data_IF_040946269112
#
_entry.id   IF_040946269112
#
_cell.length_a   1.000
_cell.length_b   1.000
_cell.length_c   1.000
_cell.angle_alpha   90.00
_cell.angle_beta   90.00
_cell.angle_gamma   90.00
#
_symmetry.space_group_name_H-M   'P 1'
#
loop_
_entity.id
_entity.type
_entity.pdbx_description
1 polymer ?
#
# COMPACT_ATOMS: atom_id res chain seq x y z
N UNK A 1 19.93 3.66 -12.98
CA UNK A 1 21.30 3.38 -12.58
C UNK A 1 21.73 4.04 -11.20
N UNK A 2 21.08 5.06 -10.62
CA UNK A 2 21.73 5.57 -9.36
C UNK A 2 21.26 4.73 -8.34
N UNK A 3 20.01 4.09 -8.19
CA UNK A 3 19.60 3.49 -7.25
C UNK A 3 20.51 2.23 -6.64
N UNK A 4 21.43 1.67 -7.49
CA UNK A 4 22.29 0.64 -7.00
C UNK A 4 23.40 0.92 -6.66
N UNK A 5 23.73 1.89 -6.58
CA UNK A 5 25.17 2.90 -6.15
C UNK A 5 25.10 3.57 -4.62
N UNK A 6 24.11 3.76 -3.95
CA UNK A 6 23.54 4.49 -2.62
C UNK A 6 23.78 3.19 -2.01
N UNK A 7 22.87 1.89 -2.45
CA UNK A 7 22.93 0.48 -1.86
C UNK A 7 24.33 -0.30 -1.72
N UNK A 8 25.00 -0.18 -2.55
CA UNK A 8 26.53 -0.95 -2.11
C UNK A 8 27.30 -0.49 -1.14
N UNK A 9 27.24 1.30 -0.64
CA UNK A 9 27.95 1.46 0.13
C UNK A 9 27.87 0.88 1.91
N UNK A 10 26.64 0.45 2.30
CA UNK A 10 26.40 0.38 3.42
C UNK A 10 26.30 -0.92 4.10
N UNK A 11 26.35 -2.06 3.01
CA UNK A 11 26.70 -3.41 3.28
C UNK A 11 27.57 -3.75 2.63
N UNK A 12 28.36 -4.50 3.54
CA UNK A 12 29.76 -5.53 2.51
C UNK A 12 29.51 -6.07 1.61
N UNK A 13 29.95 -6.90 0.74
CA UNK A 13 29.85 -7.99 0.31
C UNK A 13 29.01 -9.03 0.82
N UNK A 14 29.31 -9.57 2.34
CA UNK A 14 28.60 -10.61 2.32
C UNK A 14 26.83 -9.84 2.56
N UNK A 15 26.69 -8.80 3.15
CA UNK A 15 25.47 -8.41 3.39
C UNK A 15 24.51 -8.18 2.21
N UNK A 16 24.96 -7.73 0.85
CA UNK A 16 24.37 -7.32 -0.41
C UNK A 16 24.13 -8.84 -0.63
N UNK A 17 24.69 -10.24 -0.39
CA UNK A 17 24.27 -11.32 -0.79
C UNK A 17 23.16 -11.86 -0.32
N UNK A 18 23.01 -11.80 1.27
CA UNK A 18 21.86 -11.98 1.95
C UNK A 18 20.74 -11.21 1.69
N UNK A 19 20.88 -9.68 1.13
CA UNK A 19 19.79 -8.35 0.82
C UNK A 19 19.23 -9.10 -0.49
N UNK A 20 20.47 -9.35 -1.32
CA UNK A 20 19.54 -9.99 -2.71
C UNK A 20 19.12 -11.27 -2.70
N UNK A 21 19.61 -12.35 -2.13
CA UNK A 21 19.18 -13.91 -2.38
C UNK A 21 18.41 -14.09 -1.35
N UNK A 22 18.07 -13.85 0.10
CA UNK A 22 17.45 -14.06 0.91
C UNK A 22 16.40 -12.82 1.61
N UNK A 23 16.94 -11.72 1.48
CA UNK A 23 15.65 -10.97 2.29
C UNK A 23 14.98 -10.92 1.34
N UNK A 24 15.73 -10.10 -0.13
CA UNK A 24 14.36 -9.62 -1.20
C UNK A 24 13.35 -10.56 -1.23
N UNK A 25 13.72 -12.23 -2.10
CA UNK A 25 12.49 -12.85 -2.28
C UNK A 25 11.74 -12.84 -1.25
N UNK A 26 11.90 -13.19 0.39
CA UNK A 26 11.16 -13.29 1.54
C UNK A 26 10.43 -12.14 1.82
N UNK A 27 11.10 -10.90 1.57
CA UNK A 27 10.17 -9.28 1.70
C UNK A 27 9.41 -8.91 0.48
N UNK A 28 9.15 -10.02 -0.77
CA UNK A 28 8.67 -9.50 -1.89
C UNK A 28 7.20 -10.57 -1.42
N UNK A 29 6.96 -11.43 -0.78
CA UNK A 29 6.28 -12.01 -0.21
C UNK A 29 5.09 -11.36 0.30
N UNK A 30 3.39 -11.08 -0.35
CA UNK A 30 2.52 -10.28 -0.07
C UNK A 30 1.57 -10.81 1.13
N UNK A 31 2.05 -11.24 2.54
CA UNK A 31 1.80 -11.98 3.75
C UNK A 31 1.86 -10.68 4.65
N UNK A 32 1.62 -11.01 5.66
CA UNK A 32 1.90 -9.85 7.22
C UNK A 32 2.65 -10.08 7.22
N UNK A 33 3.71 -8.79 8.00
CA UNK A 33 5.01 -9.08 8.47
C UNK A 33 5.21 -10.27 9.87
N UNK A 34 4.17 -10.55 10.38
CA UNK A 34 4.31 -11.52 11.63
C UNK A 34 3.73 -13.32 11.05
N UNK A 35 3.48 -13.06 9.79
CA UNK A 35 2.68 -14.42 9.25
C UNK A 35 4.54 -14.44 8.72
N UNK A 36 4.83 -13.69 7.73
CA UNK A 36 6.62 -13.87 7.41
C UNK A 36 7.39 -14.22 8.15
N UNK A 37 7.31 -13.62 9.23
CA UNK A 37 8.38 -13.88 10.44
C UNK A 37 8.49 -15.11 11.15
N UNK A 38 7.07 -15.44 11.00
CA UNK A 38 6.65 -16.87 11.87
C UNK A 38 6.78 -18.10 10.79
N UNK A 39 6.81 -17.84 9.30
CA UNK A 39 7.17 -18.76 8.18
C UNK A 39 9.04 -18.56 8.10
N UNK A 40 9.97 -17.50 8.53
CA UNK A 40 10.93 -17.47 8.30
C UNK A 40 11.68 -18.45 9.78
N UNK A 41 11.16 -18.17 10.87
CA UNK A 41 11.41 -18.84 12.35
C UNK A 41 11.26 -20.31 11.96
N UNK A 42 10.01 -20.68 11.47
CA UNK A 42 9.73 -22.45 11.43
C UNK A 42 10.89 -22.77 10.03
N UNK A 43 10.77 -22.08 9.06
CA UNK A 43 11.40 -22.61 8.20
C UNK A 43 12.91 -22.99 8.22
N UNK A 44 13.70 -22.25 9.53
CA UNK A 44 14.93 -22.20 9.95
C UNK A 44 15.22 -23.32 11.16
N UNK A 45 13.59 -23.52 11.88
CA UNK A 45 13.64 -24.75 12.59
C UNK A 45 13.96 -25.84 11.68
N UNK A 46 13.22 -26.23 10.53
CA UNK A 46 12.78 -27.62 9.78
C UNK A 46 14.07 -27.42 9.30
N UNK A 47 14.93 -26.50 8.86
CA UNK A 47 16.31 -26.20 8.43
C UNK A 47 17.44 -27.05 8.95
N UNK A 48 17.36 -27.13 10.52
CA UNK A 48 18.33 -27.73 11.44
C UNK A 48 18.18 -29.14 11.38
N UNK A 49 16.41 -29.77 11.34
CA UNK A 49 16.84 -30.98 10.89
C UNK A 49 17.35 -32.13 10.43
N UNK A 50 17.46 -33.32 10.73
CA UNK A 50 18.41 -33.78 10.11
C UNK A 50 17.65 -35.35 8.90
N UNK A 51 16.93 -34.00 8.05
CA UNK A 51 15.79 -34.77 7.61
C UNK A 51 15.77 -34.36 5.87
N UNK A 52 17.27 -34.13 5.80
CA UNK A 52 17.29 -33.95 3.87
C UNK A 52 17.29 -35.26 3.36
N UNK A 53 16.02 -34.79 2.26
CA UNK A 53 15.46 -34.12 1.90
C UNK A 53 14.26 -33.54 2.08
N UNK A 54 13.79 -34.08 3.06
CA UNK A 54 12.25 -33.82 2.68
C UNK A 54 11.73 -32.30 3.87
N UNK A 55 12.76 -31.78 3.67
CA UNK A 55 12.69 -30.20 4.79
C UNK A 55 11.19 -29.89 4.34
N UNK A 56 11.79 -29.28 2.99
CA UNK A 56 10.32 -28.98 2.11
C UNK A 56 8.86 -29.22 2.66
N UNK A 57 9.11 -31.05 2.40
CA UNK A 57 7.54 -31.45 2.46
C UNK A 57 7.19 -31.14 4.12
N UNK A 58 8.18 -31.23 4.97
CA UNK A 58 7.80 -30.68 6.34
C UNK A 58 7.62 -29.38 6.77
N UNK A 59 7.70 -28.75 6.22
CA UNK A 59 7.17 -27.18 6.02
C UNK A 59 5.88 -27.02 5.20
N UNK A 60 5.54 -27.95 4.45
CA UNK A 60 4.31 -27.60 3.77
C UNK A 60 3.04 -28.64 4.64
N UNK A 61 3.64 -29.85 5.26
CA UNK A 61 3.41 -30.57 6.43
C UNK A 61 2.33 -29.75 7.94
N UNK A 62 3.21 -29.20 8.24
CA UNK A 62 3.63 -28.18 9.27
C UNK A 62 2.54 -27.21 8.95
N UNK A 63 2.35 -26.46 8.03
CA UNK A 63 1.79 -25.34 7.56
C UNK A 63 0.13 -25.59 7.79
N UNK A 64 0.43 -26.94 6.80
CA UNK A 64 -1.39 -27.54 6.42
C UNK A 64 -1.91 -28.01 8.37
N UNK A 65 -1.18 -28.53 9.55
CA UNK A 65 -1.17 -28.76 10.49
C UNK A 65 -1.60 -27.53 11.22
N UNK A 66 -0.97 -26.49 10.81
CA UNK A 66 -0.86 -25.92 12.07
C UNK A 66 -1.99 -24.47 11.52
N UNK A 67 -2.19 -24.21 10.29
CA UNK A 67 -3.21 -23.63 9.64
C UNK A 67 -5.38 -24.31 10.71
N UNK A 68 -4.92 -25.87 11.11
CA UNK A 68 -5.88 -26.27 11.63
C UNK A 68 -6.42 -25.42 13.04
N UNK A 69 -5.40 -25.24 13.69
CA UNK A 69 -4.90 -24.26 14.78
C UNK A 69 -5.12 -22.84 15.02
N UNK A 70 -5.40 -22.13 13.38
CA UNK A 70 -5.92 -20.75 13.51
C UNK A 70 -4.45 -20.16 13.49
N UNK A 71 -3.26 -21.26 13.61
CA UNK A 71 -1.99 -20.41 13.03
C UNK A 71 -1.46 -20.39 11.73
N UNK A 72 -1.16 -19.29 11.47
CA UNK A 72 -1.03 -18.70 10.05
C UNK A 72 0.32 -18.15 10.02
N UNK A 73 0.97 -18.99 8.99
CA UNK A 73 2.41 -18.49 8.45
C UNK A 73 2.70 -18.60 7.34
N UNK A 74 3.81 -17.90 6.50
CA UNK A 74 3.91 -17.82 5.55
C UNK A 74 4.59 -18.96 4.75
N UNK A 75 4.07 -19.92 3.97
CA UNK A 75 4.74 -21.29 3.53
C UNK A 75 5.85 -20.84 2.55
N UNK A 76 5.60 -20.34 1.59
CA UNK A 76 6.83 -19.19 1.11
C UNK A 76 8.27 -18.93 1.45
N UNK A 77 8.45 -18.16 2.54
CA UNK A 77 8.81 -17.56 3.20
C UNK A 77 9.57 -19.07 4.34
N UNK A 78 9.02 -20.00 4.92
CA UNK A 78 9.32 -21.38 5.39
C UNK A 78 10.21 -22.13 4.14
N UNK A 79 9.50 -22.20 3.19
CA UNK A 79 10.22 -23.47 2.24
C UNK A 79 11.95 -22.21 1.64
N UNK A 80 11.35 -21.47 1.48
CA UNK A 80 12.87 -20.63 1.11
C UNK A 80 14.19 -21.40 2.10
N UNK A 81 13.83 -20.85 3.54
CA UNK A 81 14.72 -21.08 4.51
C UNK A 81 15.01 -22.52 4.57
N UNK A 82 14.00 -23.37 4.77
CA UNK A 82 14.12 -24.66 4.66
C UNK A 82 15.02 -25.36 3.52
N UNK A 83 15.36 -24.92 2.52
CA UNK A 83 16.19 -24.77 1.29
C UNK A 83 18.07 -24.73 1.73
N UNK A 84 18.11 -24.18 2.75
CA UNK A 84 19.32 -23.71 2.82
C UNK A 84 20.80 -24.83 2.88
N UNK A 85 20.26 -25.41 3.97
CA UNK A 85 21.50 -26.28 3.91
C UNK A 85 22.04 -27.27 3.07
N UNK A 86 23.66 -26.58 2.18
CA UNK A 86 23.87 -27.18 1.35
C UNK A 86 25.05 -28.49 1.73
N UNK A 87 25.35 -29.49 1.32
CA UNK A 87 25.99 -30.71 2.10
C UNK A 87 27.31 -30.21 2.22
N UNK A 88 28.05 -28.99 2.14
CA UNK A 88 29.21 -28.41 2.93
C UNK A 88 28.79 -27.49 4.13
N UNK A 89 27.64 -27.01 4.42
CA UNK A 89 27.19 -26.54 5.26
C UNK A 89 26.49 -26.90 6.33
N UNK A 90 25.93 -28.62 6.07
CA UNK A 90 25.04 -29.45 6.54
C UNK A 90 26.16 -30.36 7.82
N UNK A 91 27.27 -30.60 7.16
CA UNK A 91 28.55 -31.26 8.30
C UNK A 91 29.18 -30.46 9.87
N UNK A 92 29.20 -29.42 9.28
CA UNK A 92 29.43 -28.38 10.78
C UNK A 92 27.80 -27.74 11.23
N UNK A 93 27.29 -27.95 11.28
CA UNK A 93 25.91 -28.33 11.36
C UNK A 93 25.37 -29.10 11.92
N UNK A 94 25.09 -30.60 11.85
CA UNK A 94 24.71 -31.46 11.91
C UNK A 94 25.98 -31.55 13.04
N UNK A 95 27.50 -31.65 12.87
CA UNK A 95 28.53 -31.91 14.31
C UNK A 95 28.09 -31.10 15.60
N UNK A 96 27.53 -29.95 15.26
CA UNK A 96 26.96 -28.72 16.45
C UNK A 96 26.41 -29.32 17.06
N UNK A 97 25.16 -29.91 16.31
CA UNK A 97 23.53 -30.32 17.20
C UNK A 97 24.48 -31.54 17.42
N UNK A 98 25.00 -32.15 17.13
CA UNK A 98 25.22 -33.59 17.64
C UNK A 98 26.22 -33.75 19.37
N UNK A 99 27.55 -32.87 19.00
CA UNK A 99 27.71 -31.91 20.35
C UNK A 99 27.26 -31.66 21.24
N UNK A 100 25.96 -30.60 21.25
CA UNK A 100 24.87 -30.59 21.93
C UNK A 100 24.22 -31.45 22.76
N UNK A 101 23.63 -32.58 21.54
CA UNK A 101 22.98 -33.90 22.15
C UNK A 101 23.47 -34.31 22.94
N UNK A 102 25.03 -34.82 23.00
CA UNK A 102 25.71 -35.69 23.61
C UNK A 102 26.23 -35.15 25.21
N UNK A 103 26.49 -33.62 25.16
CA UNK A 103 26.33 -32.75 26.35
C UNK A 103 25.37 -32.91 26.93
N UNK A 104 24.07 -32.62 26.55
CA UNK A 104 22.37 -32.82 27.35
C UNK A 104 22.23 -33.82 27.59
N UNK A 105 22.72 -34.91 27.04
CA UNK A 105 22.51 -36.85 27.70
C UNK A 105 23.64 -37.21 28.11
N UNK A 106 24.67 -36.42 28.66
CA UNK A 106 25.73 -36.84 29.39
C UNK A 106 26.43 -38.32 28.56
N UNK A 107 26.46 -37.73 27.20
CA UNK A 107 27.14 -38.72 26.73
C UNK A 107 28.24 -38.12 25.89
N UNK A 108 29.71 -39.30 25.79
CA UNK A 108 31.13 -38.77 25.01
C UNK A 108 30.45 -38.90 23.32
N UNK A 109 31.22 -38.20 22.50
CA UNK A 109 31.15 -38.14 20.92
C UNK A 109 31.73 -39.57 20.75
N UNK A 110 30.86 -40.04 20.23
CA UNK A 110 32.00 -41.25 19.19
C UNK A 110 32.86 -40.44 18.30
N UNK A 111 33.97 -41.07 18.57
CA UNK A 111 35.20 -41.02 17.81
C UNK A 111 35.10 -42.60 16.90
N UNK A 112 35.82 -41.92 15.18
CA UNK A 112 35.74 -42.38 14.33
C UNK A 112 36.41 -44.21 14.60
N UNK A 113 37.38 -44.18 15.79
CA UNK A 113 38.33 -45.65 15.98
C UNK A 113 37.36 -46.46 16.74
N UNK A 114 36.85 -45.75 17.72
CA UNK A 114 35.26 -46.39 18.63
C UNK A 114 34.25 -46.56 17.94
N UNK A 115 33.60 -46.32 16.54
CA UNK A 115 32.76 -46.53 15.80
C UNK A 115 33.43 -48.14 15.28
N UNK A 116 34.60 -47.97 14.32
CA UNK A 116 35.02 -49.06 13.73
C UNK A 116 35.40 -50.23 14.73
N UNK A 117 35.43 -50.15 16.02
CA UNK A 117 35.57 -51.06 17.15
C UNK A 117 34.36 -51.85 16.84
N UNK A 118 33.22 -51.53 16.79
CA UNK A 118 32.14 -51.72 17.37
C UNK A 118 31.07 -52.74 16.20
N UNK A 119 31.54 -52.25 14.88
CA UNK A 119 31.34 -53.34 13.83
C UNK A 119 32.29 -54.43 13.80
N UNK A 120 31.51 -55.80 14.21
CA UNK A 120 32.44 -57.10 14.12
C UNK A 120 32.83 -57.08 12.66
N UNK A 121 34.01 -57.70 12.04
CA UNK A 121 34.40 -57.77 10.96
C UNK A 121 34.05 -59.26 10.25
N UNK A 122 33.82 -60.31 11.46
CA UNK A 122 33.43 -61.65 11.52
C UNK A 122 31.82 -61.78 10.73
N UNK A 123 31.28 -60.67 10.99
CA UNK A 123 29.60 -61.08 10.66
C UNK A 123 29.03 -61.13 9.39
N UNK A 124 28.03 -61.84 9.15
CA UNK A 124 27.48 -61.66 7.72
C UNK A 124 27.26 -60.15 7.34
N UNK A 125 26.85 -59.92 6.18
CA UNK A 125 27.06 -58.33 5.98
C UNK A 125 25.57 -57.77 6.48
N UNK A 126 23.99 -58.50 6.39
CA UNK A 126 22.87 -58.07 7.09
C UNK A 126 23.06 -57.66 8.60
N UNK A 127 24.19 -58.66 9.24
CA UNK A 127 24.12 -58.26 10.42
C UNK A 127 25.10 -56.97 10.92
N UNK A 128 26.43 -57.16 9.73
CA UNK A 128 26.74 -55.70 10.14
C UNK A 128 26.20 -54.62 9.84
N UNK A 129 25.25 -54.67 8.43
CA UNK A 129 23.81 -53.27 8.16
C UNK A 129 23.02 -52.92 9.31
N UNK A 130 22.17 -54.55 10.28
CA UNK A 130 21.75 -53.90 10.78
C UNK A 130 22.63 -53.33 12.14
N UNK A 131 24.09 -53.65 12.81
CA UNK A 131 24.62 -53.36 13.61
C UNK A 131 24.95 -52.01 13.52
N UNK A 132 25.44 -51.11 11.99
CA UNK A 132 25.07 -49.99 11.24
C UNK A 132 23.90 -49.30 11.64
N UNK A 133 23.23 -49.70 11.07
CA UNK A 133 22.22 -49.25 11.63
C UNK A 133 21.58 -48.68 12.96
N UNK A 134 21.77 -49.93 13.87
CA UNK A 134 21.37 -49.33 15.51
C UNK A 134 22.23 -48.46 15.95
N UNK A 135 23.54 -48.13 15.40
CA UNK A 135 24.62 -47.48 15.91
C UNK A 135 24.16 -46.27 15.66
N UNK A 136 23.67 -45.70 13.93
CA UNK A 136 23.64 -44.66 13.69
C UNK A 136 22.12 -44.07 13.81
N UNK A 137 20.98 -45.52 14.35
CA UNK A 137 20.21 -44.33 14.99
C UNK A 137 20.00 -43.97 16.56
N UNK A 138 20.80 -45.17 17.16
CA UNK A 138 20.30 -45.07 18.80
C UNK A 138 21.66 -44.17 18.83
N UNK A 139 23.50 -44.13 18.76
CA UNK A 139 24.63 -43.66 19.22
C UNK A 139 24.80 -42.15 18.68
N UNK A 140 24.02 -42.54 17.50
CA UNK A 140 24.61 -41.29 16.95
C UNK A 140 23.33 -39.98 16.38
N UNK A 141 21.61 -40.94 16.08
CA UNK A 141 20.26 -40.34 16.11
C UNK A 141 20.06 -39.49 17.02
N UNK A 142 20.02 -40.57 18.23
CA UNK A 142 19.36 -39.60 19.81
C UNK A 142 20.25 -38.55 20.16
N UNK A 143 21.38 -38.26 19.98
CA UNK A 143 21.83 -37.54 20.46
C UNK A 143 22.13 -36.11 19.12
N UNK A 144 21.99 -36.86 17.88
CA UNK A 144 21.68 -35.47 16.73
C UNK A 144 20.52 -34.89 17.12
N UNK A 145 19.19 -35.45 17.14
CA UNK A 145 17.95 -35.13 16.78
C UNK A 145 17.39 -34.49 18.20
N UNK A 146 18.82 -34.54 19.80
CA UNK A 146 18.00 -33.62 20.67
C UNK A 146 19.24 -32.40 20.48
N UNK A 147 20.37 -32.24 19.92
CA UNK A 147 21.11 -30.89 19.70
C UNK A 147 20.23 -30.07 18.72
N UNK A 148 19.48 -30.64 17.30
CA UNK A 148 18.86 -30.01 16.54
C UNK A 148 17.85 -29.68 17.24
N UNK A 149 17.12 -30.43 17.82
CA UNK A 149 15.60 -29.78 18.56
C UNK A 149 16.24 -28.39 19.39
N UNK A 150 16.95 -28.76 19.88
CA UNK A 150 17.67 -27.34 21.11
C UNK A 150 18.31 -26.27 20.22
N UNK A 151 18.95 -26.77 19.09
CA UNK A 151 19.92 -25.24 18.77
C UNK A 151 18.85 -24.95 17.27
N UNK A 152 17.74 -26.00 17.07
CA UNK A 152 17.22 -25.06 16.13
C UNK A 152 16.02 -24.50 16.50
N UNK A 153 15.40 -24.71 18.30
CA UNK A 153 14.64 -23.71 18.70
C UNK A 153 14.78 -22.62 19.14
N UNK A 154 16.37 -22.41 19.71
CA UNK A 154 16.97 -21.34 20.20
C UNK A 154 17.20 -20.23 18.75
N UNK A 155 17.62 -20.73 17.89
CA UNK A 155 17.59 -19.94 16.24
C UNK A 155 16.66 -20.23 15.66
N UNK A 156 15.24 -20.54 15.96
CA UNK A 156 14.19 -20.03 15.65
C UNK A 156 13.79 -18.84 16.28
N UNK A 157 13.54 -19.10 18.10
CA UNK A 157 12.99 -17.75 19.04
C UNK A 157 14.27 -16.56 18.18
N UNK A 158 15.29 -16.83 18.21
CA UNK A 158 16.28 -15.39 17.72
C UNK A 158 15.91 -14.68 16.49
N UNK A 159 15.49 -15.79 15.47
CA UNK A 159 14.99 -15.08 14.25
C UNK A 159 13.92 -14.66 14.30
N UNK A 160 12.96 -14.93 15.24
CA UNK A 160 11.44 -14.28 15.23
C UNK A 160 11.52 -12.90 15.00
N UNK A 161 11.92 -11.99 16.39
CA UNK A 161 12.20 -10.16 16.19
C UNK A 161 12.95 -9.62 15.28
N UNK A 162 13.90 -10.32 14.61
CA UNK A 162 14.77 -10.05 13.63
C UNK A 162 13.86 -9.83 12.44
N UNK A 163 13.23 -11.06 11.74
CA UNK A 163 13.09 -11.31 10.64
C UNK A 163 11.29 -10.28 10.85
N UNK A 164 10.69 -9.97 12.00
CA UNK A 164 9.31 -9.11 12.04
C UNK A 164 9.87 -7.61 11.73
N UNK A 165 10.87 -7.25 12.64
CA UNK A 165 11.48 -5.54 12.53
C UNK A 165 11.85 -5.94 10.75
N UNK A 166 12.95 -6.94 9.72
CA UNK A 166 13.02 -6.60 8.65
C UNK A 166 11.54 -6.21 8.04
N UNK A 167 10.99 -7.42 8.49
CA UNK A 167 9.71 -7.40 7.38
C UNK A 167 8.65 -6.09 7.61
N UNK A 168 8.58 -5.25 8.71
CA UNK A 168 7.94 -4.00 8.94
C UNK A 168 8.85 -3.33 8.37
N UNK A 169 9.70 -3.19 8.69
CA UNK A 169 10.96 -1.89 7.83
C UNK A 169 10.60 -2.20 6.02
N UNK A 170 10.65 -2.82 5.35
CA UNK A 170 10.06 -3.25 4.59
C UNK A 170 9.05 -2.99 3.63
N UNK A 171 7.77 -3.12 4.29
CA UNK A 171 6.58 -2.49 4.28
C UNK A 171 6.80 -0.97 4.17
N UNK A 172 7.06 -0.48 5.00
CA UNK A 172 6.77 1.17 5.07
C UNK A 172 7.37 1.70 4.35
N UNK A 173 8.69 0.83 3.88
CA UNK A 173 9.58 1.90 2.40
C UNK A 173 8.73 1.74 1.57
N UNK A 174 8.21 0.86 1.11
CA UNK A 174 7.60 0.33 -0.14
C UNK A 174 6.04 1.06 0.24
N UNK A 175 5.66 1.33 1.10
CA UNK A 175 4.61 2.54 1.34
C UNK A 175 4.85 3.63 0.86
N UNK A 176 6.20 4.08 1.25
CA UNK A 176 6.79 5.62 1.46
C UNK A 176 7.34 5.96 -0.53
N UNK A 177 7.91 4.82 -0.89
CA UNK A 177 8.03 5.03 -2.69
C UNK A 177 6.97 5.23 -3.28
N UNK A 178 5.61 4.16 -2.92
CA UNK A 178 4.33 4.13 -3.41
C UNK A 178 4.18 5.79 -2.93
N UNK A 179 4.04 6.18 -2.40
CA UNK A 179 3.59 7.54 -2.32
C UNK A 179 4.25 8.82 -2.86
N UNK A 180 5.87 8.40 -3.25
CA UNK A 180 6.27 9.20 -4.26
C UNK A 180 6.28 9.05 -5.50
N UNK A 181 5.99 7.98 -5.86
CA UNK A 181 5.14 7.59 -7.26
C UNK A 181 4.02 8.01 -7.56
N UNK A 182 2.96 7.55 -6.78
CA UNK A 182 1.93 8.79 -7.03
C UNK A 182 2.03 10.55 -6.72
N UNK A 183 2.83 10.95 -6.03
CA UNK A 183 3.23 12.69 -6.58
C UNK A 183 3.85 12.42 -7.37
N UNK A 184 4.88 11.72 -8.31
CA UNK A 184 5.55 12.28 -9.04
C UNK A 184 4.65 12.00 -10.99
N UNK A 185 3.27 10.90 -10.90
CA UNK A 185 2.43 10.93 -11.73
C UNK A 185 1.37 12.03 -11.53
N UNK A 186 0.80 12.41 -10.46
CA UNK A 186 0.07 13.85 -10.30
C UNK A 186 0.66 15.09 -10.81
N UNK A 187 1.83 15.03 -10.22
CA UNK A 187 2.77 16.20 -11.40
C UNK A 187 2.87 16.11 -12.67
N UNK A 188 3.44 14.82 -13.59
CA UNK A 188 3.15 14.59 -14.58
C UNK A 188 2.27 14.87 -15.67
N UNK A 189 0.68 14.94 -15.21
CA UNK A 189 -0.45 15.18 -15.95
C UNK A 189 -0.95 16.38 -15.50
N UNK A 190 -0.40 16.92 -14.41
CA UNK A 190 -0.58 18.22 -13.90
C UNK A 190 0.36 19.22 -15.04
N UNK A 191 1.49 18.86 -14.96
CA UNK A 191 2.60 19.47 -15.75
C UNK A 191 2.39 19.17 -17.78
N UNK A 192 1.68 18.09 -18.04
CA UNK A 192 1.35 18.06 -19.31
C UNK A 192 0.26 19.00 -19.56
N UNK A 193 -0.68 19.07 -18.58
CA UNK A 193 -2.36 19.69 -18.65
C UNK A 193 -2.09 21.33 -18.31
N UNK A 194 -1.12 21.93 -17.67
CA UNK A 194 -0.29 23.23 -17.95
C UNK A 194 0.16 23.96 -18.84
N UNK A 195 1.04 23.07 -19.66
CA UNK A 195 0.99 23.47 -20.92
C UNK A 195 0.22 23.42 -21.93
N UNK A 196 -0.88 22.67 -21.31
CA UNK A 196 -2.61 22.95 -22.53
C UNK A 196 -2.94 24.00 -21.84
N UNK A 197 -2.85 24.61 -21.31
CA UNK A 197 -3.31 25.31 -20.35
C UNK A 197 -2.69 26.45 -21.16
N UNK A 198 -1.02 26.83 -21.01
CA UNK A 198 -0.34 27.66 -21.31
C UNK A 198 -0.19 27.98 -23.13
N UNK A 199 -0.48 26.86 -23.47
CA UNK A 199 -0.63 27.14 -24.99
C UNK A 199 -2.09 27.65 -25.45
N UNK A 200 -3.52 27.19 -24.29
CA UNK A 200 -4.98 27.95 -24.96
C UNK A 200 -4.33 29.70 -24.14
N UNK A 201 -3.87 29.55 -22.79
CA UNK A 201 -3.47 31.10 -22.64
C UNK A 201 -2.61 32.49 -23.54
N UNK A 202 -1.58 31.70 -24.23
CA UNK A 202 -1.04 32.02 -25.73
C UNK A 202 -2.07 32.57 -26.76
N UNK A 203 -2.52 31.46 -27.41
CA UNK A 203 -3.70 31.43 -27.95
C UNK A 203 -4.70 32.38 -27.90
N UNK A 204 -5.58 32.71 -26.36
CA UNK A 204 -6.16 33.89 -25.56
C UNK A 204 -5.33 35.42 -25.80
N UNK A 205 -4.04 35.17 -25.76
CA UNK A 205 -3.07 36.80 -25.60
C UNK A 205 -3.52 37.40 -27.02
N UNK A 206 -3.02 36.13 -27.80
CA UNK A 206 -2.85 36.34 -29.54
C UNK A 206 -4.64 37.01 -29.78
N UNK A 207 -5.24 36.81 -29.12
CA UNK A 207 -6.69 37.19 -29.53
C UNK A 207 -6.93 38.35 -28.99
N UNK A 208 -5.93 38.54 -28.09
CA UNK A 208 -6.49 40.31 -27.39
C UNK A 208 -7.08 40.12 -25.83
N UNK A 209 -7.38 38.83 -25.60
CA UNK A 209 -7.58 38.10 -24.03
C UNK A 209 -6.87 37.49 -23.19
N UNK A 210 -6.13 38.55 -22.38
CA UNK A 210 -5.23 38.14 -21.69
C UNK A 210 -5.68 37.10 -20.66
N UNK A 211 -4.84 35.84 -20.14
CA UNK A 211 -5.36 35.42 -18.90
C UNK A 211 -5.18 36.00 -17.45
N UNK A 212 -6.47 36.23 -17.70
CA UNK A 212 -6.93 37.27 -16.41
C UNK A 212 -7.37 37.11 -15.24
N UNK A 213 -7.78 35.49 -15.06
CA UNK A 213 -7.87 34.73 -14.06
C UNK A 213 -6.90 35.18 -13.03
N UNK A 214 -5.86 34.64 -13.95
CA UNK A 214 -4.40 34.65 -12.90
C UNK A 214 -4.00 35.65 -11.91
N UNK A 215 -4.89 37.46 -11.76
CA UNK A 215 -4.43 37.82 -11.42
C UNK A 215 -6.08 38.07 -9.92
N UNK A 216 -6.69 37.01 -10.11
CA UNK A 216 -7.97 36.44 -9.84
C UNK A 216 -7.51 36.31 -7.76
N UNK A 217 -7.75 36.92 -6.87
CA UNK A 217 -7.40 36.62 -5.37
C UNK A 217 -8.24 35.57 -5.11
N UNK A 218 -7.98 34.29 -4.67
CA UNK A 218 -8.70 33.20 -3.83
C UNK A 218 -7.93 32.65 -2.79
N UNK A 219 -9.33 32.41 -2.20
CA UNK A 219 -8.95 31.56 -0.89
C UNK A 219 -9.95 30.41 -0.99
N UNK A 220 -9.24 29.41 -0.81
CA UNK A 220 -9.67 28.15 -0.88
C UNK A 220 -10.06 27.56 0.30
N UNK A 221 -11.24 26.91 0.55
CA UNK A 221 -12.17 26.43 1.84
C UNK A 221 -11.91 25.15 1.87
N UNK A 222 -11.01 24.64 1.51
CA UNK A 222 -10.57 23.28 1.42
C UNK A 222 -9.09 22.69 2.14
N UNK A 223 -9.00 21.75 2.90
CA UNK A 223 -7.79 20.65 3.53
C UNK A 223 -7.37 20.26 2.31
N UNK A 224 -8.17 19.51 0.88
CA UNK A 224 -7.87 18.93 0.08
C UNK A 224 -6.40 19.31 -1.12
N UNK A 225 -5.60 18.29 -0.83
CA UNK A 225 -4.07 18.34 -1.53
C UNK A 225 -4.42 18.56 -2.85
N UNK A 226 -5.08 17.66 -3.31
CA UNK A 226 -5.74 17.64 -4.93
C UNK A 226 -6.04 18.86 -5.79
N UNK A 227 -6.77 19.50 -4.76
CA UNK A 227 -7.74 20.74 -5.08
C UNK A 227 -6.83 22.07 -5.23
N UNK A 228 -5.61 21.91 -4.47
CA UNK A 228 -4.82 22.48 -4.08
C UNK A 228 -3.37 23.07 -5.17
N UNK A 229 -3.52 21.22 -5.32
CA UNK A 229 -2.30 20.93 -6.65
C UNK A 229 -2.96 20.92 -7.85
N UNK A 230 -4.24 21.23 -8.50
CA UNK A 230 -5.14 21.65 -9.62
C UNK A 230 -5.12 23.66 -9.35
N UNK A 231 -4.96 24.25 -8.73
CA UNK A 231 -5.28 25.49 -8.51
C UNK A 231 -3.98 26.18 -8.75
N UNK A 232 -2.91 25.54 -8.26
CA UNK A 232 -1.45 25.57 -8.49
C UNK A 232 -0.92 25.79 -10.19
N UNK A 233 -1.38 24.27 -10.22
CA UNK A 233 -1.61 24.42 -11.76
C UNK A 233 -1.93 25.31 -12.56
N UNK A 234 -3.27 25.73 -12.49
CA UNK A 234 -3.78 26.71 -13.22
C UNK A 234 -3.20 27.47 -13.46
N UNK A 235 -1.91 28.04 -12.32
CA UNK A 235 -1.35 29.55 -12.05
C UNK A 235 -1.92 30.40 -11.38
N UNK A 236 -2.80 30.44 -10.81
CA UNK A 236 -3.44 31.43 -9.87
C UNK A 236 -2.82 31.71 -8.48
N UNK A 237 -3.11 32.80 -7.86
CA UNK A 237 -2.25 32.77 -6.78
C UNK A 237 -3.90 32.74 -5.66
N UNK A 238 -3.27 31.78 -4.94
CA UNK A 238 -4.60 31.46 -3.94
C UNK A 238 -3.48 31.29 -2.36
N UNK A 239 -4.73 31.43 -1.60
CA UNK A 239 -4.37 30.69 0.20
C UNK A 239 -5.03 30.03 0.13
N UNK A 240 -4.77 29.13 1.83
CA UNK A 240 -5.71 27.95 1.90
C UNK A 240 -6.49 28.01 2.96
N UNK A 241 -7.39 27.83 3.73
CA UNK A 241 -8.46 28.34 4.94
C UNK A 241 -9.20 26.73 5.19
N UNK A 242 -8.89 25.98 5.93
CA UNK A 242 -9.81 24.84 6.09
C UNK A 242 -11.21 25.12 7.07
N UNK A 243 -11.67 24.72 5.96
CA UNK A 243 -13.69 25.06 6.67
C UNK A 243 -14.07 24.44 7.87
N UNK A 244 -13.98 23.44 8.05
CA UNK A 244 -14.32 22.43 9.15
C UNK A 244 -15.80 22.22 9.39
N UNK A 245 -15.88 22.70 7.64
CA UNK A 245 -18.00 22.52 8.14
C UNK A 245 -18.52 20.97 8.17
N UNK A 246 -19.88 21.25 8.48
CA UNK A 246 -20.33 19.70 8.76
C UNK A 246 -21.00 19.30 7.02
N UNK A 247 -20.65 18.09 6.97
CA UNK A 247 -20.89 17.46 5.75
C UNK A 247 -22.61 16.95 5.62
N UNK A 248 -22.91 17.00 6.79
CA UNK A 248 -24.46 16.82 7.18
C UNK A 248 -25.66 17.48 5.74
N UNK A 249 -26.06 16.53 5.17
CA UNK A 249 -27.59 16.99 4.37
C UNK A 249 -29.11 16.36 4.73
N UNK A 250 -30.02 17.27 4.79
CA UNK A 250 -31.11 16.65 4.73
C UNK A 250 -31.49 15.47 3.49
N UNK A 251 -31.98 14.32 4.15
CA UNK A 251 -32.87 13.06 3.29
C UNK A 251 -33.36 13.39 2.27
N UNK A 252 -33.00 12.87 1.33
CA UNK A 252 -33.67 13.34 -0.50
C UNK A 252 -33.47 14.30 -1.00
N UNK A 253 -32.42 15.52 -0.85
CA UNK A 253 -32.13 16.35 -1.81
C UNK A 253 -31.15 15.57 -2.77
N UNK A 254 -31.26 16.25 -4.20
CA UNK A 254 -30.73 15.54 -5.66
C UNK A 254 -29.27 15.58 -5.13
N UNK A 255 -28.66 14.90 -5.81
CA UNK A 255 -27.26 14.78 -5.37
C UNK A 255 -26.25 15.92 -6.11
N UNK A 256 -26.83 16.74 -6.58
CA UNK A 256 -26.57 18.08 -7.42
C UNK A 256 -26.69 19.42 -6.95
N UNK A 257 -27.68 19.40 -5.84
CA UNK A 257 -27.75 20.29 -4.77
C UNK A 257 -27.18 19.78 -3.21
N UNK A 258 -26.84 18.87 -3.31
CA UNK A 258 -25.96 18.27 -2.13
C UNK A 258 -24.66 18.86 -2.43
N UNK A 259 -23.43 18.74 -3.58
CA UNK A 259 -22.68 18.96 -3.44
C UNK A 259 -22.71 20.70 -3.66
N UNK A 260 -23.71 21.51 -4.15
CA UNK A 260 -23.69 22.81 -4.57
C UNK A 260 -23.76 23.24 -2.65
N UNK A 261 -24.79 22.73 -2.05
CA UNK A 261 -25.30 23.24 -0.76
C UNK A 261 -23.43 22.99 0.05
N UNK A 262 -23.18 21.99 0.00
CA UNK A 262 -22.02 21.55 0.94
C UNK A 262 -20.78 22.16 0.38
N UNK A 263 -20.86 22.51 -0.79
CA UNK A 263 -19.87 23.98 -1.38
C UNK A 263 -19.73 25.46 -0.48
N UNK A 264 -21.09 25.75 -1.00
CA UNK A 264 -21.45 27.10 -0.07
C UNK A 264 -21.59 26.88 1.10
N UNK A 265 -21.27 25.82 1.83
CA UNK A 265 -21.50 25.90 3.30
C UNK A 265 -19.83 25.90 3.63
N UNK A 266 -18.73 25.02 3.11
CA UNK A 266 -17.44 25.03 3.59
C UNK A 266 -17.10 26.41 2.75
N UNK A 267 -17.65 27.57 2.27
CA UNK A 267 -16.78 28.72 1.73
C UNK A 267 -17.63 29.74 2.63
N UNK A 268 -18.87 29.92 3.54
CA UNK A 268 -19.54 30.66 4.04
C UNK A 268 -18.89 30.32 5.75
N UNK A 269 -18.23 29.24 6.29
CA UNK A 269 -17.70 28.61 7.44
C UNK A 269 -16.54 29.61 7.77
N UNK A 270 -15.68 29.92 6.40
CA UNK A 270 -14.63 30.68 6.47
C UNK A 270 -15.20 32.19 6.01
N UNK A 271 -16.19 32.67 5.99
CA UNK A 271 -16.74 34.51 5.40
C UNK A 271 -16.49 35.10 6.40
N UNK A 272 -16.27 35.49 7.26
CA UNK A 272 -15.88 36.03 8.99
C UNK A 272 -14.94 35.90 8.77
N UNK A 273 -13.66 35.53 8.35
CA UNK A 273 -12.27 35.79 8.34
C UNK A 273 -11.46 36.16 7.55
N UNK A 274 -12.60 36.42 6.18
CA UNK A 274 -11.11 36.20 5.25
C UNK A 274 -12.22 38.05 4.67
N UNK A 275 -11.08 39.04 4.53
CA UNK A 275 -11.44 40.22 4.33
C UNK A 275 -10.91 40.49 3.15
N UNK A 276 -10.30 39.91 2.13
CA UNK A 276 -10.36 40.12 0.76
C UNK A 276 -9.83 38.67 0.27
N UNK A 277 -10.34 39.08 -1.16
CA UNK A 277 -10.12 37.61 -2.19
C UNK A 277 -11.73 36.70 -2.24
N UNK A 278 -11.78 36.08 -3.24
CA UNK A 278 -13.09 35.10 -3.39
C UNK A 278 -12.77 33.94 -2.94
N UNK A 279 -14.02 33.27 -1.75
CA UNK A 279 -13.41 32.11 -0.93
C UNK A 279 -14.21 30.84 -2.09
N UNK A 280 -13.19 30.21 -2.38
CA UNK A 280 -13.59 28.86 -3.41
C UNK A 280 -14.18 28.14 -2.05
N UNK A 281 -15.38 27.58 -2.18
CA UNK A 281 -15.85 26.41 -1.83
C UNK A 281 -16.04 25.39 -3.15
N UNK A 282 -15.78 23.78 -2.19
CA UNK A 282 -15.82 22.68 -3.39
C UNK A 282 -16.42 21.49 -2.40
N UNK A 283 -17.01 20.33 -2.94
CA UNK A 283 -17.67 19.55 -2.30
C UNK A 283 -17.83 18.30 -3.82
N UNK A 284 -17.63 16.88 -3.67
CA UNK A 284 -16.98 16.27 -4.70
C UNK A 284 -18.24 14.75 -3.80
N UNK A 285 -19.33 14.06 -4.83
CA UNK A 285 -19.87 13.48 -4.37
C UNK A 285 -19.90 11.83 -5.55
N UNK A 286 -19.90 10.87 -5.31
CA UNK A 286 -19.82 9.42 -6.26
C UNK A 286 -21.81 9.73 -6.52
N UNK A 287 -21.97 8.98 -7.32
CA UNK A 287 -23.90 9.02 -7.73
C UNK A 287 -23.68 7.70 -8.64
N UNK A 288 -24.14 6.54 -8.27
CA UNK A 288 -24.43 5.04 -8.85
C UNK A 288 -25.88 4.83 -8.37
N UNK A 289 -26.41 4.53 -9.85
CA UNK A 289 -27.60 4.20 -10.11
C UNK A 289 -28.81 5.50 -8.96
N UNK A 290 -28.45 6.75 -9.76
CA UNK A 290 -29.32 7.79 -9.15
C UNK A 290 -29.03 7.77 -7.49
N UNK A 291 -28.30 7.24 -6.59
CA UNK A 291 -28.21 7.35 -5.63
C UNK A 291 -26.41 7.60 -5.00
N UNK A 292 -26.29 8.25 -4.20
CA UNK A 292 -25.30 8.98 -3.46
C UNK A 292 -24.45 7.76 -2.64
N UNK A 293 -23.36 7.43 -3.45
CA UNK A 293 -22.11 6.25 -2.20
C UNK A 293 -21.25 7.65 -1.68
N UNK A 294 -21.65 7.45 -0.23
CA UNK A 294 -21.13 8.50 0.42
C UNK A 294 -19.30 7.96 0.65
N UNK A 295 -18.99 8.36 2.08
CA UNK A 295 -17.46 7.31 2.59
C UNK A 295 -18.09 6.58 3.34
N UNK A 296 -17.29 5.10 3.40
CA UNK A 296 -17.20 4.32 4.26
C UNK A 296 -17.49 4.07 5.40
N UNK A 297 -17.85 3.83 5.98
CA UNK A 297 -17.48 4.22 8.02
C UNK A 297 -16.65 3.32 8.33
N UNK A 298 -16.51 1.96 7.74
CA UNK A 298 -15.81 1.43 8.13
C UNK A 298 -14.81 0.02 6.54
N UNK A 299 -14.29 -0.53 6.94
CA UNK A 299 -13.55 -1.28 5.77
C UNK A 299 -14.62 -2.35 4.95
N UNK A 300 -15.35 -3.18 6.11
CA UNK A 300 -16.40 -3.80 5.35
C UNK A 300 -17.62 -3.35 4.35
N UNK A 301 -17.87 -2.33 4.43
CA UNK A 301 -18.60 -1.24 3.49
C UNK A 301 -17.84 -0.54 2.49
N UNK A 302 -16.84 -0.28 2.99
CA UNK A 302 -15.25 0.27 1.70
C UNK A 302 -15.40 -0.87 0.48
N UNK A 303 -15.13 -2.15 1.36
CA UNK A 303 -15.36 -3.38 -0.05
C UNK A 303 -16.48 -3.58 -0.33
N UNK A 304 -18.07 -3.52 0.12
CA UNK A 304 -19.33 -3.59 -0.68
C UNK A 304 -19.16 -2.50 -1.87
N UNK A 305 -18.83 -1.26 -1.19
CA UNK A 305 -18.58 0.06 -2.38
C UNK A 305 -18.23 -0.02 -3.67
N UNK A 306 -16.78 -0.78 -3.16
CA UNK A 306 -15.78 -1.25 -4.30
C UNK A 306 -16.60 -2.26 -5.27
N UNK A 307 -16.88 -3.49 -4.71
CA UNK A 307 -17.74 -4.43 -5.32
C UNK A 307 -19.12 -3.96 -6.30
N UNK A 308 -19.71 -3.02 -5.78
CA UNK A 308 -20.70 -2.71 -6.05
C UNK A 308 -20.57 -1.76 -7.67
N UNK A 309 -19.16 -0.91 -7.52
CA UNK A 309 -19.18 0.08 -8.79
C UNK A 309 -17.88 -1.19 -9.44
N UNK A 310 -17.62 -2.21 -9.53
CA UNK A 310 -17.15 -3.05 -10.15
C UNK A 310 -17.52 -3.54 -11.46
N UNK A 311 -16.77 -3.14 -12.84
CA UNK A 311 -17.24 -3.97 -13.99
C UNK A 311 -18.19 -2.72 -14.33
N UNK A 312 -18.64 -1.62 -13.74
CA UNK A 312 -19.66 -0.76 -13.86
C UNK A 312 -19.51 0.80 -14.14
N UNK A 313 -20.13 1.68 -14.23
CA UNK A 313 -19.81 3.04 -14.51
C UNK A 313 -20.49 3.77 -13.34
N UNK A 314 -20.13 4.91 -12.87
CA UNK A 314 -21.05 5.84 -11.64
C UNK A 314 -20.41 7.27 -12.62
N UNK A 315 -21.20 8.19 -12.02
CA UNK A 315 -21.33 9.46 -11.89
C UNK A 315 -20.41 10.23 -10.94
N UNK A 316 -19.47 11.57 -10.75
CA UNK A 316 -18.77 11.97 -10.06
C UNK A 316 -19.52 13.15 -10.47
N UNK A 317 -20.04 13.79 -9.57
CA UNK A 317 -20.63 15.53 -9.61
C UNK A 317 -19.40 16.71 -8.35
N UNK A 318 -19.28 17.26 -9.04
CA UNK A 318 -18.37 18.66 -8.05
C UNK A 318 -19.08 19.63 -8.10
N UNK A 319 -19.42 20.19 -7.06
CA UNK A 319 -19.81 21.12 -6.78
C UNK A 319 -19.21 22.12 -6.71
N UNK A 320 -19.42 23.54 -7.14
CA UNK A 320 -18.30 24.73 -6.85
C UNK A 320 -18.88 26.45 -6.57
N UNK A 321 -18.36 26.92 -5.54
CA UNK A 321 -19.25 27.90 -4.95
C UNK A 321 -17.75 29.41 -5.05
N UNK A 322 -18.31 30.26 -5.89
CA UNK A 322 -17.17 31.25 -5.26
C UNK A 322 -18.11 32.82 -4.59
N UNK A 323 -17.83 32.96 -3.69
CA UNK A 323 -18.39 33.66 -2.25
C UNK A 323 -17.60 34.99 -1.90
N UNK A 324 -18.18 36.25 -2.17
CA UNK A 324 -17.49 36.92 -2.07
C UNK A 324 -17.62 37.58 -0.20
N UNK A 325 -16.86 37.45 0.35
CA UNK A 325 -16.57 37.79 2.07
C UNK A 325 -17.43 39.12 2.36
N UNK A 326 -17.41 40.28 1.30
CA UNK A 326 -17.96 41.67 1.88
C UNK A 326 -19.10 41.65 1.97
N UNK A 327 -20.26 40.95 0.62
CA UNK A 327 -21.36 41.04 0.42
C UNK A 327 -22.17 39.99 0.70
N UNK A 328 -21.37 38.88 0.86
CA UNK A 328 -22.51 37.43 0.67
C UNK A 328 -22.30 36.64 -0.49
N UNK A 329 -22.62 38.11 -1.45
CA UNK A 329 -23.14 37.21 -2.68
C UNK A 329 -22.17 36.07 -3.16
N UNK A 330 -22.66 34.85 -3.88
CA UNK A 330 -21.74 34.32 -4.65
C UNK A 330 -22.64 33.61 -6.07
N UNK A 331 -21.67 33.26 -6.72
CA UNK A 331 -21.92 31.69 -8.07
C UNK A 331 -21.73 30.63 -7.18
N UNK A 332 -22.30 29.78 -7.88
CA UNK A 332 -22.44 28.23 -8.07
C UNK A 332 -22.51 27.53 -9.22
N UNK A 333 -21.83 26.64 -9.15
CA UNK A 333 -22.26 25.56 -10.23
C UNK A 333 -22.11 23.66 -9.84
N UNK A 334 -22.25 23.11 -10.67
CA UNK A 334 -22.28 21.76 -10.55
C UNK A 334 -21.91 20.94 -11.93
N UNK A 335 -20.66 20.48 -12.15
CA UNK A 335 -20.06 19.59 -13.13
C UNK A 335 -20.02 18.05 -12.65
N UNK A 336 -20.06 17.20 -14.10
CA UNK A 336 -20.50 16.19 -13.83
C UNK A 336 -19.55 15.31 -14.26
N UNK A 337 -18.91 14.39 -14.44
CA UNK A 337 -17.91 13.38 -15.27
C UNK A 337 -18.37 11.95 -14.61
N UNK A 338 -17.89 10.84 -16.00
CA UNK A 338 -18.58 9.77 -15.34
C UNK A 338 -17.12 8.84 -15.42
N UNK A 339 -17.26 7.64 -14.54
CA UNK A 339 -15.52 6.94 -14.17
C UNK A 339 -16.28 5.56 -14.80
N UNK A 340 -15.82 4.92 -15.50
CA UNK A 340 -16.05 3.00 -15.68
C UNK A 340 -14.68 2.44 -15.11
N UNK A 341 -14.92 1.72 -13.91
CA UNK A 341 -13.91 0.61 -13.94
C UNK A 341 -14.00 -0.51 -14.59
N UNK A 342 -13.01 -1.25 -14.82
CA UNK A 342 -13.05 -2.59 -15.18
C UNK A 342 -13.64 -4.01 -14.00
N UNK A 343 -13.40 -5.20 -14.28
CA UNK A 343 -13.73 -5.89 -13.11
C UNK A 343 -13.11 -5.42 -12.29
N UNK A 344 -12.72 -5.49 -10.88
CA UNK A 344 -12.21 -5.49 -9.99
C UNK A 344 -12.13 -6.91 -8.88
N UNK A 345 -10.64 -7.53 -8.92
CA UNK A 345 -10.68 -9.18 -8.35
C UNK A 345 -10.95 -8.63 -7.05
N UNK A 346 -11.89 -9.87 -5.84
CA UNK A 346 -11.75 -9.39 -4.29
C UNK A 346 -10.44 -9.41 -3.60
N UNK A 347 -9.13 -9.83 -4.26
CA UNK A 347 -8.02 -10.02 -4.01
C UNK A 347 -7.54 -8.30 -3.64
N UNK A 348 -7.79 -7.78 -4.92
CA UNK A 348 -7.37 -6.51 -5.17
C UNK A 348 -8.54 -5.58 -4.73
N UNK A 349 -10.00 -5.32 -4.30
CA UNK A 349 -10.27 -5.08 -3.02
C UNK A 349 -10.19 -4.74 -1.31
N UNK A 350 -9.73 -6.25 -1.07
CA UNK A 350 -8.83 -6.61 0.20
C UNK A 350 -7.69 -5.85 0.42
N UNK A 351 -6.96 -6.03 -0.69
CA UNK A 351 -5.14 -5.57 -0.58
C UNK A 351 -5.62 -3.54 -0.72
N UNK A 352 -6.38 -3.04 -1.44
CA UNK A 352 -6.53 -1.64 -1.37
C UNK A 352 -7.34 -1.35 -0.18
N UNK A 353 -8.36 -1.59 0.57
CA UNK A 353 -9.12 -1.03 1.54
C UNK A 353 -8.10 -1.51 2.62
N UNK A 354 -7.52 -2.91 2.82
CA UNK A 354 -6.50 -3.13 4.03
C UNK A 354 -5.60 -1.98 3.91
N UNK A 355 -4.74 -1.49 2.94
CA UNK A 355 -3.29 -0.62 2.84
C UNK A 355 -4.62 0.85 3.26
N UNK A 356 -5.84 0.92 3.75
CA UNK A 356 -6.59 1.98 4.10
C UNK A 356 -6.76 3.28 3.32
N UNK A 357 -6.84 2.65 1.86
CA UNK A 357 -6.91 3.66 0.69
C UNK A 357 -8.00 4.34 0.44
N UNK A 358 -8.97 3.81 1.07
CA UNK A 358 -10.74 3.48 0.65
C UNK A 358 -10.88 5.12 2.12
N UNK A 359 -10.39 5.26 2.93
CA UNK A 359 -11.06 5.58 4.15
C UNK A 359 -10.74 6.70 3.95
N UNK A 360 -12.12 7.68 4.37
CA UNK A 360 -12.41 9.53 4.09
C UNK A 360 -12.63 9.78 2.56
N UNK A 361 -13.16 8.76 1.60
CA UNK A 361 -12.87 9.01 0.19
C UNK A 361 -14.70 8.50 0.05
N UNK A 362 -15.57 8.93 -0.71
CA UNK A 362 -16.60 9.23 -1.03
C UNK A 362 -16.46 7.79 -2.08
N UNK A 363 -17.35 6.80 -2.22
CA UNK A 363 -17.14 5.85 -3.74
C UNK A 363 -16.19 5.07 -3.23
N UNK A 364 -15.55 4.99 -1.34
CA UNK A 364 -14.11 4.47 -1.40
C UNK A 364 -13.30 3.80 -2.19
N UNK A 365 -12.65 5.01 -3.32
CA UNK A 365 -11.32 5.36 -3.95
C UNK A 365 -10.97 6.69 -4.00
N UNK A 366 -9.88 7.05 -4.60
CA UNK A 366 -9.22 8.21 -5.22
C UNK A 366 -8.53 8.39 -6.62
N UNK A 367 -9.01 8.68 -7.50
CA UNK A 367 -8.82 7.99 -8.91
C UNK A 367 -7.25 9.02 -8.90
N UNK A 368 -6.66 10.00 -7.79
CA UNK A 368 -5.19 10.63 -8.15
C UNK A 368 -4.29 9.20 -7.28
N UNK A 369 -4.71 8.10 -6.70
CA UNK A 369 -4.31 7.17 -6.29
C UNK A 369 -3.44 6.12 -7.01
N UNK A 370 -3.19 6.68 -8.64
CA UNK A 370 -2.53 5.72 -9.25
C UNK A 370 -2.35 4.37 -9.31
N UNK A 371 -3.38 3.54 -10.32
CA UNK A 371 -3.06 2.36 -10.70
C UNK A 371 -3.78 1.50 -9.75
N UNK A 372 -4.33 1.90 -8.64
CA UNK A 372 -4.27 0.45 -7.46
C UNK A 372 -5.64 0.15 -7.96
N UNK A 373 -6.48 0.56 -8.53
CA UNK A 373 -8.10 -0.26 -9.10
C UNK A 373 -7.89 -0.08 -10.29
N UNK A 374 -8.41 -0.99 -11.19
CA UNK A 374 -8.57 -1.16 -12.68
C UNK A 374 -9.72 0.16 -13.58
N UNK A 375 -8.92 1.41 -13.61
CA UNK A 375 -9.15 2.77 -14.28
C UNK A 375 -9.81 2.45 -15.71
N UNK A 376 -10.82 1.73 -16.06
CA UNK A 376 -11.08 1.58 -18.05
C UNK A 376 -10.87 3.00 -18.32
N UNK A 377 -12.13 4.23 -18.08
CA UNK A 377 -12.35 5.28 -18.61
C UNK A 377 -12.94 6.58 -17.94
N UNK A 378 -12.57 7.94 -18.24
CA UNK A 378 -13.07 8.87 -17.91
C UNK A 378 -13.61 9.75 -18.97
N UNK A 379 -15.07 9.80 -18.97
CA UNK A 379 -15.94 10.21 -19.80
C UNK A 379 -16.48 11.91 -18.88
N UNK A 380 -15.73 12.83 -19.90
CA UNK A 380 -16.26 14.20 -19.08
C UNK A 380 -14.99 15.00 -18.88
N UNK A 381 -14.73 15.74 -18.31
CA UNK A 381 -13.41 16.98 -17.42
C UNK A 381 -13.14 15.69 -16.04
N UNK A 382 -11.44 15.68 -16.00
CA UNK A 382 -10.75 14.53 -15.43
C UNK A 382 -10.75 15.26 -13.78
N UNK A 383 -10.99 16.87 -14.60
CA UNK A 383 -10.32 17.55 -12.71
C UNK A 383 -12.08 17.88 -12.14
N UNK A 384 -12.84 17.28 -12.80
CA UNK A 384 -14.21 17.44 -11.58
C UNK A 384 -14.26 16.11 -11.28
N UNK A 385 -13.39 14.82 -11.56
CA UNK A 385 -13.23 13.60 -10.56
C UNK A 385 -12.24 13.73 -9.61
N UNK A 386 -11.04 14.81 -9.69
CA UNK A 386 -10.22 15.05 -9.07
C UNK A 386 -11.00 15.93 -7.97
N UNK A 387 -11.78 16.71 -7.77
CA UNK A 387 -12.55 17.73 -7.40
C UNK A 387 -12.37 18.93 -7.16
N UNK A 388 -11.89 19.26 -8.66
CA UNK A 388 -11.98 20.66 -8.94
C UNK A 388 -11.82 21.35 -10.13
N UNK A 389 -13.72 21.17 -11.10
CA UNK A 389 -13.93 20.96 -12.36
C UNK A 389 -13.10 22.38 -13.04
N UNK A 390 -11.72 22.68 -13.38
CA UNK A 390 -11.13 23.91 -13.89
C UNK A 390 -12.10 24.59 -15.03
N UNK A 391 -13.14 24.22 -15.59
CA UNK A 391 -13.88 24.80 -16.74
C UNK A 391 -14.40 25.71 -15.95
N UNK A 392 -15.59 24.71 -15.48
CA UNK A 392 -16.62 25.28 -14.70
C UNK A 392 -16.29 26.48 -14.01
N UNK A 393 -15.02 26.32 -13.23
CA UNK A 393 -14.21 27.82 -12.44
C UNK A 393 -14.24 28.81 -13.21
N UNK A 394 -13.53 28.69 -14.64
CA UNK A 394 -13.39 29.60 -15.57
C UNK A 394 -14.75 30.31 -16.01
N UNK A 395 -15.64 29.32 -16.04
CA UNK A 395 -16.95 29.96 -16.36
C UNK A 395 -17.67 30.61 -15.21
N UNK A 396 -17.53 30.38 -13.94
CA UNK A 396 -17.75 30.72 -12.95
C UNK A 396 -17.19 32.49 -12.84
N UNK A 397 -15.71 32.16 -12.93
CA UNK A 397 -14.92 33.78 -12.57
C UNK A 397 -15.36 34.71 -13.60
N UNK A 398 -15.48 34.43 -15.27
CA UNK A 398 -16.06 35.22 -15.98
C UNK A 398 -17.78 35.78 -16.06
N UNK A 399 -18.38 34.69 -15.47
CA UNK A 399 -19.81 35.58 -15.16
C UNK A 399 -19.35 36.52 -13.64
N UNK A 400 -18.78 36.24 -12.85
CA UNK A 400 -18.86 37.40 -11.41
C UNK A 400 -18.21 38.30 -12.16
N UNK A 401 -17.07 38.08 -13.26
CA UNK A 401 -16.48 39.36 -13.68
C UNK A 401 -17.64 40.46 -14.25
N UNK A 402 -18.37 39.84 -15.22
CA UNK A 402 -19.56 40.20 -16.58
C UNK A 402 -19.98 41.40 -15.13
N UNK A 403 -20.69 40.36 -14.06
CA UNK A 403 -21.71 40.77 -13.14
C UNK A 403 -20.90 42.03 -12.16
N UNK A 404 -19.86 42.23 -12.31
CA UNK A 404 -19.31 43.39 -11.57
C UNK A 404 -18.83 44.42 -12.70
N UNK A 405 -18.75 43.87 -13.84
CA UNK A 405 -18.53 44.96 -14.79
C UNK A 405 -19.54 45.43 -15.21
N UNK A 406 -20.91 45.52 -14.72
CA UNK A 406 -22.34 45.72 -15.49
C UNK A 406 -22.59 47.21 -14.39
N UNK A 407 -22.56 48.12 -15.13
CA UNK A 407 -22.83 49.49 -14.23
C UNK A 407 -24.11 49.30 -13.50
N UNK A 408 -24.65 49.81 -12.40
CA UNK A 408 -26.04 49.69 -12.15
C UNK A 408 -26.67 50.83 -12.92
N UNK A 409 -27.85 50.33 -13.36
CA UNK A 409 -28.65 50.29 -13.90
C UNK A 409 -29.84 51.15 -13.14
N UNK A 410 -29.33 52.25 -12.94
CA UNK A 410 -30.78 53.51 -12.14
C UNK A 410 -32.00 53.34 -13.05
#
# INVERSE_FOLDING_TARGET
MKLEFVKRRILGPAGAFVQRRILRPVLGIDDTPESIALGVSLGLWVAITPTMPAQMAITIALWTLLKRFRVRFSVVAGCLLSWVVNPLTAVPIYWTCYRVGCFVLGRSPLGYEAFGARIPDDAGFWRQVEEVVRIALGDFGVPLWTGCILVGTALALASYPVALAAARRSQALRQRLLLLLRRRETRRILRAERQLLDRAAVAATEHGSGVWWREFPIVLASASETRREILAAMGMDFTVVPSGASEETPPGMPPRDVVRELALRKARAIGARIRQGWILGADTTIVHDGQVVGKPPDDAEAARILELLSDDRHEVLTGLVLLDPATGRYVEGCASAYVRFGVIPPERIREYVGAGKSRGKAGAYDIADGSALPFEAVDGDRSTVLGLPRQLLIELMERLRREVAAPCRE
#
